data_IF_810782781807
#
_entry.id   IF_810782781807
#
_cell.length_a   1.000
_cell.length_b   1.000
_cell.length_c   1.000
_cell.angle_alpha   90.00
_cell.angle_beta   90.00
_cell.angle_gamma   90.00
#
_symmetry.space_group_name_H-M   'P 1'
#
loop_
_entity.id
_entity.type
_entity.pdbx_description
1 polymer ?
#
# COMPACT_ATOMS: atom_id res chain seq x y z
N UNK A 1 -21.69 -6.66 18.97
CA UNK A 1 -21.05 -6.86 18.71
C UNK A 1 -21.72 -7.64 18.49
N UNK A 2 -21.43 -6.68 17.96
CA UNK A 2 -21.36 -7.54 18.27
C UNK A 2 -21.44 -7.99 18.01
N UNK A 3 -21.38 -7.06 18.38
CA UNK A 3 -21.24 -8.00 17.64
C UNK A 3 -21.52 -8.56 17.93
N UNK A 4 -21.32 -8.34 17.79
CA UNK A 4 -21.38 -9.12 17.52
C UNK A 4 -21.48 -9.51 17.31
N UNK A 5 -21.19 -8.78 16.79
CA UNK A 5 -20.98 -10.07 16.49
C UNK A 5 -21.39 -10.67 16.11
N UNK A 6 -21.05 -10.11 16.05
CA UNK A 6 -21.37 -11.07 16.13
C UNK A 6 -21.95 -11.53 16.18
N UNK A 7 -21.83 -11.37 15.85
CA UNK A 7 -21.50 -12.59 16.01
C UNK A 7 -21.40 -12.58 15.38
N UNK A 8 -21.74 -12.33 15.55
CA UNK A 8 -21.45 -13.05 15.11
C UNK A 8 -20.78 -13.26 14.74
N UNK A 9 -21.12 -13.35 14.69
CA UNK A 9 -20.81 -13.97 14.62
C UNK A 9 -20.86 -14.46 14.76
N UNK A 10 -21.36 -14.61 14.53
CA UNK A 10 -21.07 -15.34 15.29
C UNK A 10 -20.14 -15.96 14.63
N UNK A 11 -20.60 -15.46 14.66
CA UNK A 11 -19.78 -16.03 14.61
C UNK A 11 -19.19 -16.00 14.68
N UNK A 12 -18.80 -14.78 14.18
CA UNK A 12 -18.24 -14.80 14.32
C UNK A 12 -17.58 -14.10 14.46
N UNK A 13 -17.42 -13.11 14.85
CA UNK A 13 -16.51 -12.33 14.76
C UNK A 13 -15.06 -11.87 15.31
N UNK A 14 -14.84 -13.41 16.08
CA UNK A 14 -13.61 -13.81 16.47
C UNK A 14 -12.49 -14.04 15.66
N UNK A 15 -12.89 -14.43 14.39
CA UNK A 15 -11.62 -13.73 13.46
C UNK A 15 -11.18 -12.64 12.43
N UNK A 16 -12.74 -12.06 13.06
CA UNK A 16 -11.83 -10.44 12.28
C UNK A 16 -11.36 -10.05 13.51
N UNK A 17 -11.50 -9.60 14.38
CA UNK A 17 -10.77 -9.71 15.93
C UNK A 17 -9.50 -9.80 15.46
N UNK A 18 -8.70 -11.03 15.06
CA UNK A 18 -7.70 -11.28 14.88
C UNK A 18 -6.95 -10.65 13.93
N UNK A 19 -7.63 -10.58 12.87
CA UNK A 19 -7.05 -10.26 11.40
C UNK A 19 -6.51 -8.55 11.66
N UNK A 20 -5.05 -8.34 11.56
CA UNK A 20 -4.27 -6.85 11.18
C UNK A 20 -5.17 -6.35 9.75
N UNK A 21 -5.58 -5.19 9.96
CA UNK A 21 -5.85 -4.44 8.49
C UNK A 21 -4.76 -3.59 8.63
N UNK A 22 -3.87 -2.91 7.05
CA UNK A 22 -3.53 -2.12 6.95
C UNK A 22 -4.17 -1.78 5.41
N UNK A 23 -3.80 -0.82 4.79
CA UNK A 23 -4.10 -0.21 3.84
C UNK A 23 -2.70 0.95 2.77
N UNK A 24 -2.52 1.10 1.58
CA UNK A 24 -1.25 1.77 1.16
C UNK A 24 -1.82 1.79 0.17
N UNK A 25 -1.02 2.78 -1.36
CA UNK A 25 -1.19 2.88 -2.44
C UNK A 25 -0.16 2.28 -3.51
N UNK A 26 -0.44 2.03 -4.53
CA UNK A 26 0.41 2.00 -5.59
C UNK A 26 0.38 3.47 -5.92
N UNK A 27 1.93 4.32 -5.41
CA UNK A 27 2.00 5.60 -5.61
C UNK A 27 2.61 5.41 -7.23
N UNK A 28 2.09 6.26 -8.06
CA UNK A 28 2.84 6.66 -9.75
C UNK A 28 2.96 8.11 -9.80
N UNK A 29 3.72 8.64 -10.72
CA UNK A 29 3.97 9.89 -10.71
C UNK A 29 4.63 9.47 -12.65
N UNK A 30 4.34 10.68 -13.50
CA UNK A 30 5.29 10.94 -14.65
C UNK A 30 6.21 11.44 -13.99
N UNK A 31 7.71 10.74 -14.50
CA UNK A 31 9.17 11.31 -14.53
C UNK A 31 9.02 12.81 -15.43
N UNK A 32 9.71 13.43 -14.36
CA UNK A 32 9.82 14.63 -14.30
C UNK A 32 10.49 14.75 -16.13
N UNK A 33 11.55 14.04 -15.15
CA UNK A 33 12.54 14.14 -16.86
C UNK A 33 12.42 13.54 -18.23
N UNK A 34 11.86 12.25 -17.88
CA UNK A 34 11.27 11.79 -19.61
C UNK A 34 9.90 11.47 -19.87
N UNK A 35 9.06 11.93 -18.91
CA UNK A 35 7.63 11.81 -18.78
C UNK A 35 7.13 10.33 -18.81
N UNK A 36 7.96 9.47 -18.79
CA UNK A 36 7.75 7.83 -18.23
C UNK A 36 7.06 7.66 -16.97
N UNK A 37 5.93 6.78 -16.89
CA UNK A 37 5.47 5.90 -16.41
C UNK A 37 6.58 5.55 -14.58
N UNK A 38 6.42 6.51 -13.70
CA UNK A 38 7.07 5.67 -12.36
C UNK A 38 6.30 5.23 -11.22
N UNK A 39 6.93 4.48 -10.44
CA UNK A 39 5.86 3.77 -9.40
C UNK A 39 6.84 4.08 -8.61
N UNK A 40 6.45 4.75 -7.07
CA UNK A 40 7.61 4.85 -5.91
C UNK A 40 7.57 3.29 -5.08
N UNK A 41 8.69 3.02 -5.03
CA UNK A 41 8.98 1.84 -3.59
C UNK A 41 9.94 2.35 -2.43
N UNK A 42 9.18 1.86 -1.40
CA UNK A 42 9.76 2.26 0.06
C UNK A 42 10.59 1.07 -0.02
N UNK A 43 11.96 1.17 0.95
CA UNK A 43 12.58 0.40 1.44
C UNK A 43 12.62 0.39 3.09
N UNK A 44 12.39 -0.41 3.78
CA UNK A 44 12.00 -1.15 5.20
C UNK A 44 13.81 -1.09 6.03
N UNK A 45 14.56 -0.89 6.61
CA UNK A 45 15.67 -1.34 6.91
C UNK A 45 15.73 -2.28 7.96
N UNK A 46 14.51 -2.28 8.46
CA UNK A 46 14.01 -3.79 9.54
C UNK A 46 13.70 -4.76 8.70
N UNK A 47 13.22 -4.73 7.69
CA UNK A 47 13.28 -6.63 6.67
C UNK A 47 13.86 -6.12 6.36
N UNK A 48 14.47 -5.29 5.74
CA UNK A 48 15.43 -4.88 4.40
C UNK A 48 14.78 -5.37 3.06
N UNK A 49 13.44 -5.23 3.06
CA UNK A 49 12.87 -4.89 2.12
C UNK A 49 12.25 -3.83 1.17
N UNK A 50 11.95 -4.13 0.03
CA UNK A 50 11.13 -3.02 -0.50
C UNK A 50 9.47 -3.49 -1.39
N UNK A 51 8.61 -2.30 -0.87
CA UNK A 51 7.59 -2.53 -0.75
C UNK A 51 6.65 -1.50 -1.08
N UNK A 52 5.50 -1.36 -1.78
CA UNK A 52 4.70 -0.63 -1.47
C UNK A 52 4.74 0.57 -0.27
N UNK A 53 4.35 1.50 -0.34
CA UNK A 53 3.87 2.45 0.88
C UNK A 53 2.62 2.05 1.47
N UNK A 54 2.60 1.73 2.73
CA UNK A 54 1.36 1.32 3.17
C UNK A 54 1.90 1.03 4.79
N UNK A 55 0.93 0.95 5.92
CA UNK A 55 1.01 0.51 7.08
C UNK A 55 -0.91 0.33 7.64
N UNK A 56 -0.81 -0.26 9.24
CA UNK A 56 -1.55 -0.56 10.03
C UNK A 56 -2.64 0.94 9.91
N UNK A 57 -3.65 0.35 9.60
CA UNK A 57 -4.84 1.37 10.42
C UNK A 57 -5.44 1.88 11.37
N UNK A 58 -5.42 2.97 11.77
CA UNK A 58 -5.79 3.17 13.22
C UNK A 58 -7.31 3.00 13.71
N UNK A 59 -7.75 2.58 14.62
CA UNK A 59 -8.85 2.32 15.32
C UNK A 59 -9.99 3.01 14.71
N UNK A 60 -10.49 2.30 13.95
CA UNK A 60 -12.05 3.06 13.17
C UNK A 60 -11.71 4.40 12.15
N UNK A 61 -10.50 3.93 11.75
CA UNK A 61 -10.08 4.73 10.00
C UNK A 61 -10.24 4.55 9.07
N UNK A 62 -10.79 5.46 8.22
CA UNK A 62 -11.44 4.90 7.05
C UNK A 62 -10.15 3.99 6.33
N UNK A 63 -10.29 2.87 5.15
CA UNK A 63 -9.69 2.50 4.84
C UNK A 63 -8.44 3.33 3.89
N UNK A 64 -9.15 4.29 3.15
CA UNK A 64 -8.88 5.11 1.83
C UNK A 64 -7.77 5.97 2.58
N UNK A 65 -8.77 6.63 3.75
CA UNK A 65 -7.72 7.94 4.61
C UNK A 65 -6.37 7.09 5.01
N UNK A 66 -6.06 5.98 5.38
CA UNK A 66 -5.61 5.65 6.03
C UNK A 66 -4.35 5.08 4.84
N UNK A 67 -4.90 4.51 3.89
CA UNK A 67 -3.65 4.53 2.77
C UNK A 67 -3.36 5.76 2.66
N UNK A 68 -3.87 6.82 1.94
CA UNK A 68 -3.21 8.24 1.99
C UNK A 68 -2.20 8.57 3.22
N UNK A 69 -2.52 8.64 4.45
CA UNK A 69 -1.78 9.16 5.50
C UNK A 69 -0.53 8.39 5.55
N UNK A 70 -0.47 6.66 5.39
CA UNK A 70 0.38 6.19 5.21
C UNK A 70 1.58 6.59 4.01
N UNK A 71 1.21 6.69 2.89
CA UNK A 71 1.76 7.69 1.66
C UNK A 71 2.48 8.98 2.06
N UNK A 72 1.84 9.00 2.75
CA UNK A 72 2.74 10.92 3.28
C UNK A 72 3.31 10.67 4.69
N UNK A 73 3.04 9.50 5.62
CA UNK A 73 3.87 9.42 6.15
C UNK A 73 5.38 8.86 6.06
N UNK A 74 5.20 7.50 5.01
CA UNK A 74 6.38 7.23 4.35
C UNK A 74 7.35 7.62 3.60
N UNK A 75 6.18 8.36 2.35
CA UNK A 75 7.06 8.90 1.29
C UNK A 75 6.96 10.49 1.36
N UNK A 76 6.25 11.22 2.20
CA UNK A 76 6.48 12.51 2.33
C UNK A 76 5.23 13.29 0.87
N UNK A 77 4.75 12.24 0.33
CA UNK A 77 4.14 12.58 -0.73
C UNK A 77 2.62 12.94 -0.61
N UNK A 78 1.90 13.80 -0.31
CA UNK A 78 0.83 13.86 -0.89
C UNK A 78 0.03 13.67 -2.25
N UNK A 79 -1.43 12.47 -2.02
CA UNK A 79 -1.70 11.93 -3.30
C UNK A 79 -3.29 11.77 -3.71
N UNK A 80 -3.35 12.09 -5.17
CA UNK A 80 -4.57 11.82 -5.43
C UNK A 80 -4.90 10.47 -5.72
N UNK A 81 -6.20 9.87 -4.75
CA UNK A 81 -6.63 8.52 -5.01
C UNK A 81 -7.44 8.28 -6.69
N UNK A 82 -6.99 7.11 -6.84
CA UNK A 82 -7.70 6.80 -7.81
C UNK A 82 -8.50 4.93 -8.05
N UNK A 83 -8.34 4.34 -8.81
CA UNK A 83 -8.96 3.16 -8.47
C UNK A 83 -8.67 2.33 -7.66
N UNK A 84 -9.24 1.57 -6.70
CA UNK A 84 -8.73 0.59 -5.75
C UNK A 84 -8.56 -0.52 -6.37
N UNK A 85 -7.32 -1.41 -6.04
CA UNK A 85 -6.77 -2.54 -6.55
C UNK A 85 -7.01 -3.82 -5.66
N UNK A 86 -6.57 -4.97 -6.28
CA UNK A 86 -7.08 -6.12 -5.37
C UNK A 86 -5.84 -5.77 -4.18
N UNK A 87 -7.17 -6.38 -2.76
CA UNK A 87 -6.36 -6.59 -1.46
C UNK A 87 -5.41 -7.79 -1.80
N UNK A 88 -4.48 -7.78 -0.95
CA UNK A 88 -3.76 -8.60 -0.21
C UNK A 88 -3.89 -9.37 1.12
N UNK A 89 -3.81 -10.63 0.99
CA UNK A 89 -4.13 -11.65 2.08
C UNK A 89 -3.20 -12.82 2.28
N UNK A 90 -2.89 -11.97 3.54
CA UNK A 90 -1.35 -13.41 4.02
C UNK A 90 -1.35 -13.51 5.31
N UNK A 91 -0.69 -14.03 6.35
CA UNK A 91 -0.21 -14.34 7.62
C UNK A 91 1.08 -13.70 7.51
N UNK A 92 0.63 -12.96 8.98
CA UNK A 92 2.34 -11.98 9.04
C UNK A 92 1.95 -11.90 10.67
N UNK A 93 3.86 -12.40 10.97
CA UNK A 93 3.99 -12.92 12.23
C UNK A 93 2.41 -13.89 13.00
N UNK A 94 2.47 -14.52 12.54
CA UNK A 94 1.16 -15.60 13.05
C UNK A 94 -0.05 -15.36 12.97
N UNK A 95 -0.23 -14.41 12.29
CA UNK A 95 -1.73 -13.31 12.15
C UNK A 95 -2.34 -13.59 10.86
N UNK A 96 -3.72 -13.33 10.79
CA UNK A 96 -4.22 -12.94 9.34
C UNK A 96 -4.18 -11.88 9.18
N UNK A 97 -3.46 -10.98 7.55
CA UNK A 97 -3.42 -9.59 7.44
C UNK A 97 -4.30 -9.74 6.21
N UNK A 98 -5.02 -8.65 6.24
CA UNK A 98 -5.43 -7.57 5.08
C UNK A 98 -4.77 -6.14 4.59
N UNK A 99 -4.47 -6.08 3.39
CA UNK A 99 -3.97 -5.02 3.17
C UNK A 99 -4.64 -4.87 1.73
N UNK A 100 -5.88 -3.34 1.82
CA UNK A 100 -6.09 -2.56 0.90
C UNK A 100 -5.16 -1.91 0.03
N UNK A 101 -5.48 -2.11 -1.39
CA UNK A 101 -4.68 -0.96 -1.74
C UNK A 101 -5.24 -0.32 -2.66
N UNK A 102 -5.33 1.59 -2.95
CA UNK A 102 -5.31 2.09 -3.96
C UNK A 102 -4.12 2.58 -5.04
N UNK A 103 -4.43 2.72 -6.49
CA UNK A 103 -3.42 3.84 -7.35
C UNK A 103 -4.08 4.55 -6.37
N UNK A 104 -3.20 5.63 -6.93
CA UNK A 104 -2.82 7.10 -6.04
C UNK A 104 -1.61 7.60 -7.23
N UNK A 105 -2.02 8.66 -7.45
CA UNK A 105 -0.73 9.58 -8.30
C UNK A 105 -0.34 10.97 -7.30
N UNK A 106 0.78 10.61 -7.08
CA UNK A 106 1.51 11.31 -6.53
C UNK A 106 1.81 13.09 -6.79
N UNK A 107 0.88 13.91 -5.76
CA UNK A 107 0.49 15.36 -6.15
C UNK A 107 2.17 15.79 -6.02
N UNK A 108 2.66 16.45 -4.73
CA UNK A 108 3.47 17.12 -4.01
C UNK A 108 4.32 16.47 -2.86
N UNK A 109 5.16 16.77 -2.90
CA UNK A 109 5.99 16.24 -1.45
C UNK A 109 7.33 16.07 -1.13
N UNK A 110 8.29 16.02 -0.10
CA UNK A 110 9.22 15.68 -0.30
C UNK A 110 9.52 14.42 0.90
N UNK A 111 10.50 13.18 0.00
CA UNK A 111 11.25 12.27 1.01
C UNK A 111 11.94 12.90 2.42
N UNK A 112 11.81 12.55 3.37
CA UNK A 112 12.60 12.59 4.59
C UNK A 112 12.52 11.30 5.05
N UNK A 113 14.09 10.42 5.13
CA UNK A 113 14.41 9.49 5.82
C UNK A 113 13.53 9.28 7.46
N UNK A 114 13.09 7.98 7.50
CA UNK A 114 12.26 7.84 8.84
C UNK A 114 13.00 6.56 9.53
N UNK A 115 12.88 6.17 10.50
CA UNK A 115 13.16 5.13 11.34
C UNK A 115 12.82 3.87 10.47
N UNK A 116 11.54 4.11 10.17
CA UNK A 116 10.36 2.83 9.22
C UNK A 116 10.79 2.81 8.07
N UNK A 117 11.46 3.72 7.08
CA UNK A 117 11.66 3.91 5.90
C UNK A 117 12.87 4.87 5.63
N UNK A 118 13.47 4.32 4.95
CA UNK A 118 15.00 4.98 4.98
C UNK A 118 15.40 5.51 3.42
N UNK A 119 15.43 5.05 2.49
CA UNK A 119 15.09 5.16 0.96
C UNK A 119 13.74 4.90 0.27
N UNK A 120 13.73 5.67 -0.48
CA UNK A 120 12.84 5.81 -1.62
C UNK A 120 13.00 5.52 -3.10
N UNK A 121 12.63 4.60 -3.79
CA UNK A 121 12.87 4.90 -5.24
C UNK A 121 11.83 4.90 -6.39
N UNK A 122 12.07 5.52 -7.22
CA UNK A 122 11.09 6.31 -8.36
C UNK A 122 11.42 5.00 -9.74
N UNK A 123 10.86 4.04 -9.71
CA UNK A 123 11.45 3.38 -11.21
C UNK A 123 9.76 2.95 -12.28
N UNK A 124 10.57 2.63 -13.08
CA UNK A 124 10.27 2.25 -14.29
C UNK A 124 9.03 1.09 -13.76
N UNK A 125 8.19 0.17 -14.31
CA UNK A 125 7.10 -0.15 -13.70
C UNK A 125 7.87 -1.95 -13.64
N UNK A 126 8.63 -1.97 -15.09
CA UNK A 126 9.85 -3.39 -15.03
C UNK A 126 10.20 -3.44 -14.11
N UNK A 127 11.34 -2.09 -13.91
CA UNK A 127 12.29 -2.39 -13.07
C UNK A 127 11.50 -2.21 -11.56
N UNK A 128 10.38 -1.83 -10.84
CA UNK A 128 9.63 -1.66 -9.91
C UNK A 128 9.62 -3.39 -9.72
N UNK A 129 8.79 -3.92 -10.94
CA UNK A 129 8.88 -5.71 -10.17
C UNK A 129 9.80 -6.16 -10.24
N UNK A 130 10.81 -6.14 -10.84
CA UNK A 130 12.53 -6.31 -10.41
C UNK A 130 12.51 -7.00 -8.94
N UNK A 131 12.54 -5.14 -8.55
CA UNK A 131 13.12 -4.74 -7.23
C UNK A 131 12.25 -5.08 -5.94
N UNK A 132 11.10 -5.17 -6.09
CA UNK A 132 9.85 -5.64 -4.88
C UNK A 132 10.21 -7.24 -4.59
N UNK A 133 10.41 -6.89 -3.22
CA UNK A 133 10.56 -8.04 -2.65
C UNK A 133 9.62 -9.33 -2.80
N UNK A 134 8.37 -8.91 -2.44
CA UNK A 134 7.37 -10.02 -2.66
C UNK A 134 6.85 -10.28 -3.72
N UNK A 135 6.46 -11.38 -3.79
CA UNK A 135 5.77 -11.41 -5.03
C UNK A 135 4.09 -11.04 -5.52
N UNK A 136 3.63 -11.22 -4.01
CA UNK A 136 2.43 -10.40 -3.98
C UNK A 136 2.20 -8.80 -4.14
N UNK A 137 3.41 -8.64 -3.64
CA UNK A 137 3.67 -7.21 -4.15
C UNK A 137 3.96 -6.74 -5.59
N UNK A 138 4.79 -7.60 -6.56
CA UNK A 138 4.84 -7.91 -8.01
C UNK A 138 3.55 -7.34 -8.80
N UNK A 139 2.41 -8.46 -8.50
CA UNK A 139 0.95 -8.18 -8.73
C UNK A 139 0.25 -7.28 -9.22
N UNK A 140 0.62 -6.13 -7.94
CA UNK A 140 0.18 -5.04 -8.16
C UNK A 140 0.62 -3.98 -9.23
N UNK A 141 1.88 -3.92 -9.36
CA UNK A 141 2.31 -3.77 -10.44
C UNK A 141 1.05 -3.59 -11.91
N UNK A 142 1.18 -4.92 -12.48
CA UNK A 142 0.09 -5.36 -13.38
C UNK A 142 -0.95 -4.36 -13.19
N UNK A 143 -1.76 -4.50 -12.28
CA UNK A 143 -3.22 -3.94 -11.66
C UNK A 143 -3.07 -2.62 -12.00
N UNK A 144 -1.78 -1.37 -11.51
CA UNK A 144 -1.71 -0.93 -11.81
C UNK A 144 -2.40 0.04 -13.54
N UNK A 145 -1.19 -1.17 -13.66
CA UNK A 145 -0.98 -0.65 -15.48
C UNK A 145 -2.27 -0.89 -16.10
N UNK A 146 -3.35 -1.81 -15.88
CA UNK A 146 -4.49 -1.59 -16.30
C UNK A 146 -5.77 -0.99 -15.83
N UNK A 147 -5.65 0.08 -14.71
CA UNK A 147 -6.28 1.10 -14.36
C UNK A 147 -6.00 2.22 -14.84
N UNK A 148 -4.62 2.47 -15.39
CA UNK A 148 -3.89 3.32 -16.05
C UNK A 148 -4.26 3.23 -17.56
N UNK A 149 -4.45 2.16 -18.03
CA UNK A 149 -4.84 1.97 -19.35
C UNK A 149 -6.01 3.49 -20.54
N UNK A 150 -5.72 3.65 -21.20
CA UNK A 150 -7.17 4.43 -22.45
C UNK A 150 -7.84 3.83 -22.39
N UNK A 151 -9.07 3.59 -21.88
CA UNK A 151 -10.80 3.46 -22.72
C UNK A 151 -10.85 3.28 -23.82
#
# INVERSE_FOLDING_TARGET
VSSPDDPGDSGDSAPDTLTVRAAGCVLWRRSPATGGLELCLVHRPKYDDWSWPKGKLKRGEDALAGALREVEEETGHRAAPGAELPAAHYVANGRPKEVRYWAAEALSGTFTPTDEVDRVLWLSPAAARRRLTQPRDRDLVDALLTTLRPA
#
